data_IF_865315473337
#
_entry.id   IF_865315473337
#
_cell.length_a   1.000
_cell.length_b   1.000
_cell.length_c   1.000
_cell.angle_alpha   90.00
_cell.angle_beta   90.00
_cell.angle_gamma   90.00
#
_symmetry.space_group_name_H-M   'P 1'
#
loop_
_entity.id
_entity.type
_entity.pdbx_description
1 polymer ?
#
# COMPACT_ATOMS: atom_id res chain seq x y z
N UNK A 1 6.97 23.42 -22.92
CA UNK A 1 5.57 22.80 -23.70
C UNK A 1 6.10 21.20 -23.57
N UNK A 2 5.29 20.30 -23.65
CA UNK A 2 5.39 18.61 -23.72
C UNK A 2 4.67 18.56 -24.89
N UNK A 3 5.10 18.22 -26.10
CA UNK A 3 4.02 17.35 -27.14
C UNK A 3 3.39 15.94 -26.64
N UNK A 4 2.54 15.70 -25.56
CA UNK A 4 2.14 14.63 -25.42
C UNK A 4 0.43 14.72 -26.33
N UNK A 5 0.38 15.65 -26.74
CA UNK A 5 -1.72 15.30 -27.49
C UNK A 5 -1.61 14.47 -28.40
N UNK A 6 -0.89 13.64 -29.36
CA UNK A 6 -0.76 12.78 -30.50
C UNK A 6 -1.11 11.79 -30.45
N UNK A 7 -1.01 10.99 -29.55
CA UNK A 7 -1.69 9.40 -29.27
C UNK A 7 -2.41 8.92 -28.72
N UNK A 8 -3.43 10.07 -29.08
CA UNK A 8 -5.05 9.49 -27.67
C UNK A 8 -5.87 8.57 -29.27
N UNK A 9 -6.11 9.14 -30.23
CA UNK A 9 -7.06 8.68 -31.04
C UNK A 9 -6.76 7.41 -31.81
N UNK A 10 -5.66 6.60 -31.21
CA UNK A 10 -5.40 5.42 -32.26
C UNK A 10 -5.39 4.39 -31.40
N UNK A 11 -4.51 4.35 -29.85
CA UNK A 11 -4.41 3.80 -28.72
C UNK A 11 -5.96 3.07 -28.18
N UNK A 12 -5.44 1.31 -28.58
CA UNK A 12 -6.39 0.68 -27.98
C UNK A 12 -7.36 0.75 -26.49
N UNK A 13 -6.22 1.06 -25.38
CA UNK A 13 -6.52 1.71 -24.29
C UNK A 13 -7.22 2.69 -24.18
N UNK A 14 -7.08 3.85 -24.95
CA UNK A 14 -7.17 5.06 -24.89
C UNK A 14 -9.25 5.20 -25.31
N UNK A 15 -9.42 4.14 -26.30
CA UNK A 15 -10.58 3.67 -26.32
C UNK A 15 -11.35 3.13 -26.23
N UNK A 16 -10.90 1.76 -25.27
CA UNK A 16 -11.34 1.65 -24.08
C UNK A 16 -12.28 2.24 -22.91
N UNK A 17 -11.28 3.16 -22.68
CA UNK A 17 -11.62 4.25 -21.53
C UNK A 17 -12.40 5.16 -22.27
N UNK A 18 -12.89 5.59 -23.35
CA UNK A 18 -13.95 6.32 -23.72
C UNK A 18 -13.21 7.81 -23.91
N UNK A 19 -12.11 8.09 -24.09
CA UNK A 19 -11.49 9.27 -24.69
C UNK A 19 -11.05 9.26 -26.39
N UNK A 20 -12.27 9.94 -26.47
CA UNK A 20 -12.75 10.07 -27.98
C UNK A 20 -13.17 11.49 -28.62
N UNK A 21 -11.95 12.08 -29.53
CA UNK A 21 -12.02 13.39 -29.40
C UNK A 21 -13.45 14.32 -30.08
N UNK A 22 -13.94 15.25 -29.15
CA UNK A 22 -14.65 16.10 -29.10
C UNK A 22 -15.64 15.97 -28.33
N UNK A 23 -15.12 14.90 -27.01
CA UNK A 23 -15.91 14.59 -25.71
C UNK A 23 -15.42 15.83 -24.62
N UNK A 24 -16.67 15.87 -23.90
CA UNK A 24 -16.58 16.86 -22.97
C UNK A 24 -15.77 15.83 -22.05
N UNK A 25 -14.52 16.25 -21.44
CA UNK A 25 -13.53 15.53 -20.68
C UNK A 25 -14.00 15.90 -19.50
N UNK A 26 -14.31 16.65 -19.12
CA UNK A 26 -14.84 17.12 -17.47
C UNK A 26 -16.10 16.30 -17.04
N UNK A 27 -17.14 16.05 -18.20
CA UNK A 27 -18.30 15.10 -17.80
C UNK A 27 -18.26 13.87 -17.85
N UNK A 28 -17.00 13.48 -18.43
CA UNK A 28 -16.84 11.92 -18.20
C UNK A 28 -16.11 11.26 -17.38
N UNK A 29 -15.22 12.90 -16.61
CA UNK A 29 -14.69 12.36 -15.35
C UNK A 29 -15.63 11.79 -14.12
N UNK A 30 -16.54 12.94 -14.06
CA UNK A 30 -17.47 12.38 -13.23
C UNK A 30 -17.91 11.11 -13.05
N UNK A 31 -18.59 10.33 -14.50
CA UNK A 31 -18.86 9.12 -14.40
C UNK A 31 -18.03 7.98 -14.03
N UNK A 32 -16.39 8.22 -14.37
CA UNK A 32 -15.46 7.03 -14.05
C UNK A 32 -14.90 7.17 -12.17
N UNK A 33 -16.14 7.55 -11.83
CA UNK A 33 -15.27 7.78 -10.06
C UNK A 33 -13.60 7.44 -10.00
N UNK A 34 -13.57 8.94 -10.84
CA UNK A 34 -12.10 9.42 -9.90
C UNK A 34 -11.88 10.60 -9.36
N UNK A 35 -11.37 10.15 -8.13
CA UNK A 35 -10.73 11.80 -7.62
C UNK A 35 -9.59 12.96 -8.44
N UNK A 36 -10.15 14.08 -8.74
CA UNK A 36 -9.51 15.15 -8.90
C UNK A 36 -8.93 15.67 -7.48
N UNK A 37 -7.53 15.50 -7.56
CA UNK A 37 -6.64 16.02 -6.44
C UNK A 37 -6.33 17.36 -7.28
N UNK A 38 -7.10 18.33 -6.45
CA UNK A 38 -7.40 20.28 -6.94
C UNK A 38 -5.66 20.62 -6.17
N UNK A 39 -4.78 20.07 -5.36
CA UNK A 39 -3.61 20.28 -4.79
C UNK A 39 -2.60 18.96 -4.32
N UNK A 40 -1.72 18.43 -5.57
CA UNK A 40 -1.32 17.12 -5.35
C UNK A 40 0.04 17.26 -3.76
N UNK A 41 0.08 18.89 -3.11
CA UNK A 41 0.66 18.69 -2.31
C UNK A 41 -0.40 19.00 -0.81
N UNK A 42 -1.14 19.43 -1.00
CA UNK A 42 -2.59 19.14 -0.02
C UNK A 42 -3.27 17.97 0.21
N UNK A 43 -3.44 17.23 -0.90
CA UNK A 43 -3.39 16.06 -0.56
C UNK A 43 -2.93 15.11 0.28
N UNK A 44 -4.00 14.32 1.69
CA UNK A 44 -3.46 14.56 2.76
C UNK A 44 -2.65 12.64 2.73
N UNK A 45 -1.12 12.54 2.19
CA UNK A 45 -0.67 11.57 2.23
C UNK A 45 -0.58 10.82 3.92
N UNK A 46 -1.44 10.26 4.41
CA UNK A 46 -1.59 9.09 5.19
C UNK A 46 -0.21 8.30 5.73
N UNK A 47 0.83 9.13 5.81
CA UNK A 47 2.14 7.64 5.93
C UNK A 47 2.04 7.03 7.40
N UNK A 48 1.77 7.46 8.34
CA UNK A 48 1.63 6.90 9.53
C UNK A 48 -0.20 6.70 10.32
N UNK A 49 -0.79 5.36 10.06
CA UNK A 49 -1.67 5.38 10.08
C UNK A 49 -2.18 5.81 12.06
N UNK A 50 -1.25 5.92 12.78
CA UNK A 50 -1.67 6.25 14.32
C UNK A 50 -1.32 7.54 14.59
N UNK A 51 -0.26 8.46 13.86
CA UNK A 51 -0.23 9.65 13.80
C UNK A 51 -0.67 10.57 12.98
N UNK A 52 -0.85 10.02 11.81
CA UNK A 52 -1.24 10.30 10.53
C UNK A 52 -0.02 11.92 10.13
N UNK A 53 1.04 11.83 10.40
CA UNK A 53 2.31 12.41 10.17
C UNK A 53 3.33 11.55 9.17
N UNK A 54 4.05 12.20 8.07
CA UNK A 54 4.65 11.72 6.97
C UNK A 54 6.00 11.62 7.10
N UNK A 55 7.07 12.49 8.29
CA UNK A 55 7.57 11.98 8.89
C UNK A 55 8.49 11.13 9.08
N UNK A 56 9.40 11.00 8.27
CA UNK A 56 10.60 9.70 8.47
C UNK A 56 11.72 9.74 9.27
N UNK A 57 12.72 8.86 9.78
CA UNK A 57 14.35 9.12 9.80
C UNK A 57 15.11 8.95 8.28
N UNK A 58 16.07 9.69 8.22
CA UNK A 58 16.93 9.47 6.99
C UNK A 58 18.05 8.72 8.08
N UNK A 59 18.37 8.86 8.86
CA UNK A 59 19.29 8.26 9.49
C UNK A 59 18.98 7.03 10.82
N UNK A 60 19.59 6.11 10.46
CA UNK A 60 19.40 4.72 11.87
C UNK A 60 17.93 4.36 11.73
N UNK A 61 17.94 3.36 12.45
CA UNK A 61 16.84 2.56 13.20
C UNK A 61 16.41 3.77 14.61
N UNK A 62 14.63 3.78 14.42
CA UNK A 62 14.57 5.23 15.54
C UNK A 62 13.04 4.69 15.77
N UNK A 63 12.66 5.95 16.40
CA UNK A 63 11.03 6.27 16.63
C UNK A 63 10.27 6.83 15.52
N UNK A 64 11.21 7.15 14.33
CA UNK A 64 10.40 8.16 12.87
C UNK A 64 10.98 6.81 12.02
N UNK A 65 11.51 5.59 12.25
CA UNK A 65 11.55 4.90 11.23
C UNK A 65 10.11 4.37 10.93
N UNK A 66 9.34 4.18 9.68
CA UNK A 66 8.56 3.51 9.16
C UNK A 66 8.96 1.84 8.99
N UNK A 67 7.36 1.08 9.08
CA UNK A 67 7.19 -0.78 8.94
C UNK A 67 6.09 -0.36 7.89
N UNK A 68 6.21 -0.95 6.94
CA UNK A 68 5.30 -1.52 6.12
C UNK A 68 4.85 -2.74 6.77
N UNK A 69 2.90 -3.01 6.89
CA UNK A 69 2.59 -4.19 7.09
C UNK A 69 2.88 -4.78 5.83
N UNK A 70 3.43 -6.23 5.51
CA UNK A 70 3.77 -6.99 4.64
C UNK A 70 2.37 -7.40 3.73
N UNK A 71 1.00 -7.35 4.51
CA UNK A 71 -0.16 -7.51 3.99
C UNK A 71 -1.45 -6.52 3.72
N UNK A 72 -1.42 -5.32 4.34
CA UNK A 72 -2.12 -4.58 4.56
C UNK A 72 -1.32 -3.16 3.57
N UNK A 73 -0.23 -3.56 4.05
CA UNK A 73 0.77 -1.85 2.87
C UNK A 73 0.47 -0.66 3.89
N UNK A 74 -0.15 -0.59 5.00
CA UNK A 74 -0.35 0.44 5.56
C UNK A 74 1.47 0.89 6.58
N UNK A 75 1.45 2.53 6.50
CA UNK A 75 2.77 2.54 6.79
C UNK A 75 2.66 3.00 8.78
N UNK A 76 3.91 2.54 9.42
CA UNK A 76 3.57 2.58 11.07
C UNK A 76 4.90 3.29 11.64
N UNK A 77 5.18 4.51 12.15
CA UNK A 77 6.03 5.03 12.69
C UNK A 77 6.54 3.66 14.20
N UNK A 78 7.64 3.07 14.13
CA UNK A 78 8.05 2.53 15.09
C UNK A 78 7.91 3.19 16.75
N UNK A 79 8.03 4.06 17.02
CA UNK A 79 7.92 4.98 18.07
C UNK A 79 6.24 4.92 18.48
N UNK A 80 5.18 4.72 17.48
CA UNK A 80 4.12 5.30 17.28
C UNK A 80 3.51 3.65 17.75
N UNK A 81 3.61 2.76 17.41
CA UNK A 81 3.78 1.14 17.58
C UNK A 81 3.96 1.44 19.04
N UNK A 82 5.28 1.93 19.76
CA UNK A 82 5.28 1.45 21.05
C UNK A 82 4.91 1.98 21.99
N UNK A 83 4.11 3.46 21.52
CA UNK A 83 3.24 4.48 22.45
C UNK A 83 1.72 3.90 22.34
N UNK A 84 1.25 2.98 21.23
CA UNK A 84 -0.07 2.24 21.01
C UNK A 84 0.23 0.76 21.71
N UNK A 85 1.37 0.55 22.34
CA UNK A 85 1.48 -1.14 23.07
C UNK A 85 1.11 -2.10 21.87
N UNK A 86 1.51 -1.91 20.56
CA UNK A 86 1.36 -2.89 19.40
C UNK A 86 2.28 -3.76 19.15
N UNK A 87 3.77 -2.73 19.23
CA UNK A 87 5.00 -3.67 19.20
C UNK A 87 6.16 -2.70 19.70
N UNK A 88 6.98 -3.09 20.14
CA UNK A 88 8.46 -2.13 21.09
C UNK A 88 9.30 -3.33 20.43
N UNK A 89 10.18 -2.25 19.01
CA UNK A 89 11.03 -2.72 18.11
C UNK A 89 12.34 -2.09 18.30
N UNK A 90 13.06 -2.85 18.75
CA UNK A 90 14.31 -2.55 18.70
C UNK A 90 15.55 -2.40 17.70
N UNK A 91 14.74 -3.10 16.02
CA UNK A 91 15.73 -3.17 14.96
C UNK A 91 14.33 -3.29 14.07
N UNK A 92 14.67 -3.30 12.53
CA UNK A 92 13.91 -4.24 11.30
C UNK A 92 13.87 -5.29 11.64
N UNK A 93 12.37 -5.92 11.72
CA UNK A 93 12.14 -7.31 11.43
C UNK A 93 12.97 -7.65 10.62
N UNK A 94 13.62 -9.34 10.55
CA UNK A 94 14.10 -10.22 9.71
C UNK A 94 13.17 -10.87 8.96
N UNK A 95 11.88 -11.10 8.93
CA UNK A 95 10.72 -11.83 8.13
C UNK A 95 9.62 -10.79 8.26
N UNK A 96 8.78 -11.27 7.63
CA UNK A 96 7.56 -10.62 7.52
C UNK A 96 6.61 -9.77 8.92
N UNK A 97 6.59 -8.56 8.48
CA UNK A 97 5.79 -7.84 9.78
C UNK A 97 4.11 -7.76 9.41
N UNK A 98 3.70 -7.67 10.35
CA UNK A 98 2.32 -7.48 10.34
C UNK A 98 1.33 -6.34 11.51
N UNK A 99 0.96 -5.67 10.84
CA UNK A 99 0.24 -4.84 11.87
C UNK A 99 -0.59 -5.00 13.09
N UNK A 100 -1.40 -5.95 12.98
CA UNK A 100 -2.37 -6.93 13.80
C UNK A 100 -2.57 -8.41 13.10
N UNK A 101 -3.02 -9.40 14.13
CA UNK A 101 -3.81 -10.47 14.03
C UNK A 101 -4.32 -10.82 12.92
N UNK A 102 -5.05 -10.13 12.87
CA UNK A 102 -6.28 -9.98 11.51
C UNK A 102 -5.43 -10.29 9.95
N UNK A 103 -4.28 -9.35 10.28
CA UNK A 103 -3.12 -9.49 8.41
C UNK A 103 -2.73 -10.49 8.76
N UNK A 104 -1.98 -11.04 9.86
CA UNK A 104 -1.28 -12.87 9.64
C UNK A 104 -2.39 -13.80 9.07
N UNK A 105 -3.62 -13.62 10.03
CA UNK A 105 -4.37 -14.81 9.88
C UNK A 105 -5.16 -14.61 8.26
N UNK A 106 -4.82 -13.12 7.90
CA UNK A 106 -5.68 -13.15 6.18
C UNK A 106 -3.98 -13.61 5.81
N UNK A 107 -2.71 -13.58 5.66
CA UNK A 107 -1.89 -13.60 5.08
C UNK A 107 -1.60 -15.52 4.59
N UNK A 108 -1.43 -15.92 5.84
CA UNK A 108 -1.47 -17.34 6.29
C UNK A 108 -2.58 -18.00 5.28
N UNK A 109 -4.20 -17.68 5.35
CA UNK A 109 -5.06 -18.02 4.55
C UNK A 109 -5.10 -17.86 2.84
N UNK A 110 -4.57 -17.07 2.32
CA UNK A 110 -3.88 -16.73 1.19
C UNK A 110 -2.94 -17.65 0.71
N UNK A 111 -2.22 -17.67 1.47
CA UNK A 111 -1.04 -18.51 0.96
C UNK A 111 -1.47 -19.98 0.76
N UNK A 112 -2.29 -20.42 1.77
CA UNK A 112 -2.98 -21.95 2.05
C UNK A 112 -3.60 -22.06 0.34
N UNK A 113 -4.29 -21.03 -0.16
CA UNK A 113 -5.30 -20.67 -1.05
C UNK A 113 -4.69 -20.95 -2.40
N UNK A 114 -2.94 -20.37 -2.43
CA UNK A 114 -2.18 -20.19 -3.67
C UNK A 114 -1.37 -21.23 -3.33
N UNK A 115 -1.35 -22.44 -3.55
CA UNK A 115 -0.31 -23.27 -3.25
C UNK A 115 0.41 -23.00 -5.05
N UNK A 116 1.73 -22.58 -4.63
CA UNK A 116 2.29 -23.01 -5.68
C UNK A 116 2.79 -24.44 -5.74
N UNK A 117 2.67 -25.09 -6.92
CA UNK A 117 3.11 -26.07 -7.12
C UNK A 117 4.48 -27.06 -6.91
N UNK A 118 5.50 -25.64 -6.61
CA UNK A 118 7.08 -26.40 -6.40
C UNK A 118 7.63 -25.86 -4.88
N UNK A 119 6.93 -25.15 -3.76
CA UNK A 119 7.47 -25.58 -2.56
C UNK A 119 7.07 -25.83 -1.52
N UNK A 120 7.42 -26.90 -1.64
CA UNK A 120 7.37 -28.23 -0.46
C UNK A 120 8.04 -27.26 1.24
N UNK A 121 7.30 -26.38 1.56
CA UNK A 121 7.42 -26.54 3.13
C UNK A 121 6.15 -26.86 4.00
N UNK A 122 5.27 -27.14 3.29
CA UNK A 122 4.05 -27.90 4.44
C UNK A 122 4.89 -28.23 5.69
N UNK A 123 4.92 -28.14 6.52
CA UNK A 123 5.29 -28.73 7.79
C UNK A 123 5.47 -27.57 9.47
N UNK A 124 6.07 -26.55 9.21
CA UNK A 124 6.36 -25.55 10.24
C UNK A 124 5.09 -24.25 10.13
N UNK A 125 4.13 -24.43 9.93
CA UNK A 125 3.28 -23.58 10.42
C UNK A 125 1.79 -23.84 11.34
N UNK A 126 2.07 -25.09 12.03
CA UNK A 126 1.03 -25.52 13.06
C UNK A 126 1.89 -26.13 14.07
N UNK A 127 3.20 -25.81 14.50
CA UNK A 127 3.60 -26.48 15.52
C UNK A 127 4.13 -25.17 16.84
N UNK A 128 3.86 -23.85 17.00
CA UNK A 128 4.10 -22.36 17.77
C UNK A 128 3.05 -22.24 17.96
N UNK A 129 1.88 -22.57 18.34
CA UNK A 129 0.56 -22.27 19.46
C UNK A 129 1.19 -22.70 20.78
N UNK A 130 1.68 -23.01 21.65
CA UNK A 130 1.58 -22.77 23.06
C UNK A 130 2.69 -21.74 23.52
#
# INVERSE_FOLDING_TARGET
MFQREKFVANNANAVAAGRVSGVDVMGQLTECCIRIVKNPEASEVFACVLCRGFEFSRTGFGPRTVLLCDQCEREYHVGCLKKNKMADLKELPSDEWFCYSDCNGIHSALLIRNPCPDNIWVDDVLLKAH
#
